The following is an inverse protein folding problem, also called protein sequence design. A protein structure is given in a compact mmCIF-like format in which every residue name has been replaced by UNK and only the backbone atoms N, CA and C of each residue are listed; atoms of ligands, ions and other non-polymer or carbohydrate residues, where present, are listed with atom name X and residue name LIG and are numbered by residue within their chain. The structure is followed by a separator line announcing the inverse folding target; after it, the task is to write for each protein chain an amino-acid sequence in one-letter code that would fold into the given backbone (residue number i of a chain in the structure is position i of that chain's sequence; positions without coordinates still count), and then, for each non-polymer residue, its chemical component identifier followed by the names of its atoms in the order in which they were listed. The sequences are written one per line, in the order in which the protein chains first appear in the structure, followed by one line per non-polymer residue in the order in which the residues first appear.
data_IF_255516555913
#
_entry.id   IF_255516555913
#
_cell.length_a   1.000
_cell.length_b   1.000
_cell.length_c   1.000
_cell.angle_alpha   90.00
_cell.angle_beta   90.00
_cell.angle_gamma   90.00
#
_symmetry.space_group_name_H-M   'P 1'
#
loop_
_entity.id
_entity.type
_entity.pdbx_description
1 polymer ?
#
# COMPACT_ATOMS: atom_id res chain seq x y z
N UNK A 1 23.62 -4.69 28.64
CA UNK A 1 23.41 -5.44 27.62
C UNK A 1 22.55 -4.80 26.50
N UNK A 2 23.05 -4.09 25.15
CA UNK A 2 21.91 -3.98 24.52
C UNK A 2 21.46 -4.69 23.52
N UNK A 3 19.75 -4.93 24.16
CA UNK A 3 18.93 -5.61 23.20
C UNK A 3 18.76 -4.66 21.65
N UNK A 4 19.24 -5.79 20.63
CA UNK A 4 19.04 -5.30 19.09
C UNK A 4 17.76 -5.33 18.80
N UNK A 5 16.62 -5.05 18.91
CA UNK A 5 15.34 -5.46 18.62
C UNK A 5 15.55 -4.25 17.08
N UNK A 6 15.64 -4.99 16.19
CA UNK A 6 15.82 -4.31 14.47
C UNK A 6 14.60 -4.10 14.79
N UNK A 7 14.31 -3.39 13.78
CA UNK A 7 12.98 -2.27 12.66
C UNK A 7 12.40 -2.85 11.94
N UNK A 8 12.28 -4.46 11.96
CA UNK A 8 12.23 -4.77 10.37
C UNK A 8 10.31 -4.98 10.05
N UNK A 9 9.68 -4.46 11.45
CA UNK A 9 7.99 -4.59 10.76
C UNK A 9 7.64 -3.76 10.09
N UNK A 10 8.14 -2.64 10.18
CA UNK A 10 7.59 -1.53 9.30
C UNK A 10 7.63 -1.76 8.16
N UNK A 11 8.63 -2.12 7.44
CA UNK A 11 8.40 -2.36 5.62
C UNK A 11 7.46 -3.04 5.42
N UNK A 12 7.15 -4.18 6.25
CA UNK A 12 6.44 -5.34 5.84
C UNK A 12 4.67 -4.65 5.92
N UNK A 13 4.38 -4.19 7.51
CA UNK A 13 3.41 -3.09 7.56
C UNK A 13 2.74 -2.00 6.64
N UNK A 14 3.53 -1.56 5.87
CA UNK A 14 3.65 -0.87 4.94
C UNK A 14 3.25 -1.32 3.34
N UNK A 15 3.95 -2.93 2.99
CA UNK A 15 3.85 -4.03 2.11
C UNK A 15 2.10 -4.00 2.50
N UNK A 16 2.11 -4.55 3.34
CA UNK A 16 0.63 -5.56 3.32
C UNK A 16 -0.87 -3.92 3.73
N UNK A 17 -0.45 -3.04 3.74
CA UNK A 17 -1.48 -1.50 3.74
C UNK A 17 -1.60 -1.19 1.98
N UNK A 18 -0.10 -1.62 1.28
CA UNK A 18 -0.73 -1.50 -0.13
C UNK A 18 -1.11 -2.27 -0.93
N UNK A 19 -1.40 -3.59 -0.44
CA UNK A 19 -2.13 -4.62 -0.71
C UNK A 19 -3.02 -4.34 -0.60
N UNK A 20 -3.98 -4.48 0.75
CA UNK A 20 -4.76 -3.88 0.57
C UNK A 20 -5.75 -2.58 0.48
N UNK A 21 -5.21 -1.91 0.40
CA UNK A 21 -5.61 -0.36 -0.16
C UNK A 21 -6.24 -1.07 -2.05
N UNK A 22 -5.11 -1.75 -2.70
CA UNK A 22 -5.33 -2.04 -4.25
C UNK A 22 -6.26 -3.04 -4.45
N UNK A 23 -6.23 -4.25 -3.29
CA UNK A 23 -7.25 -5.06 -3.76
C UNK A 23 -8.71 -4.48 -3.03
N UNK A 24 -9.01 -3.98 -2.17
CA UNK A 24 -10.06 -3.53 -1.58
C UNK A 24 -11.01 -2.19 -2.45
N UNK A 25 -10.01 -1.28 -3.79
CA UNK A 25 -10.73 0.19 -4.16
C UNK A 25 -11.49 -1.18 -5.16
N UNK A 26 -13.19 0.13 -4.88
CA UNK A 26 -14.06 -0.46 -5.64
C UNK A 26 -14.76 -1.68 -4.79
N UNK A 27 -15.04 -1.71 -3.68
CA UNK A 27 -15.94 -2.60 -2.67
C UNK A 27 -16.33 -1.58 -2.09
N UNK A 28 -17.82 -2.09 -1.25
CA UNK A 28 -18.50 -1.20 -0.64
C UNK A 28 -18.04 -0.34 0.22
N UNK A 29 -18.05 1.29 -0.27
CA UNK A 29 -17.89 2.62 0.33
C UNK A 29 -18.60 3.37 0.73
N UNK A 30 -18.40 4.55 1.59
CA UNK A 30 -19.07 5.86 1.22
C UNK A 30 -18.65 6.61 0.84
N UNK A 31 -17.88 6.36 0.15
CA UNK A 31 -17.42 7.74 -0.45
C UNK A 31 -17.66 6.85 -2.03
N UNK A 32 -17.09 7.72 -3.52
CA UNK A 32 -17.62 7.62 -5.03
C UNK A 32 -16.48 7.04 -4.87
N UNK A 33 -16.42 5.84 -5.92
CA UNK A 33 -15.33 5.05 -6.30
C UNK A 33 -13.96 6.10 -7.27
N UNK A 34 -14.64 7.05 -7.85
CA UNK A 34 -13.63 8.23 -8.18
C UNK A 34 -12.61 9.08 -6.94
N UNK A 35 -13.56 9.18 -5.93
CA UNK A 35 -12.80 9.73 -4.98
C UNK A 35 -11.89 8.63 -4.10
N UNK A 36 -12.24 7.52 -4.29
CA UNK A 36 -11.63 6.53 -3.60
C UNK A 36 -9.98 6.09 -4.94
N UNK A 37 -10.60 6.16 -5.81
CA UNK A 37 -9.16 6.48 -7.20
C UNK A 37 -8.28 7.50 -6.86
N UNK A 38 -9.13 8.48 -6.73
CA UNK A 38 -8.10 9.52 -6.38
C UNK A 38 -7.12 9.28 -5.56
N UNK A 39 -7.79 8.94 -4.31
CA UNK A 39 -7.44 9.19 -2.75
C UNK A 39 -5.82 7.56 -3.27
N UNK A 40 -6.29 6.61 -3.75
CA UNK A 40 -5.37 5.52 -4.11
C UNK A 40 -4.19 5.91 -5.08
N UNK A 41 -4.36 6.61 -5.96
CA UNK A 41 -3.39 7.30 -6.35
C UNK A 41 -2.51 7.93 -6.10
N UNK A 42 -2.91 9.00 -5.11
CA UNK A 42 -1.70 9.76 -4.71
C UNK A 42 -1.23 8.82 -3.51
N UNK A 43 -1.49 8.13 -2.70
CA UNK A 43 -1.07 7.34 -1.75
C UNK A 43 0.38 6.57 -2.56
N UNK A 44 0.02 5.54 -4.00
CA UNK A 44 0.63 4.59 -4.53
C UNK A 44 1.82 5.28 -5.04
N UNK A 45 1.27 6.93 -5.50
CA UNK A 45 2.38 7.79 -5.79
C UNK A 45 3.71 8.17 -4.80
N UNK A 46 3.10 8.67 -3.47
CA UNK A 46 3.93 8.63 -2.43
C UNK A 46 4.80 7.95 -1.78
N UNK A 47 4.72 6.84 -1.99
CA UNK A 47 5.25 5.30 -1.55
C UNK A 47 6.10 4.57 -2.72
N UNK A 48 5.61 5.06 -4.50
CA UNK A 48 6.66 4.71 -5.22
C UNK A 48 8.23 4.67 -5.30
N UNK A 49 8.73 5.90 -4.30
CA UNK A 49 10.47 5.62 -4.15
C UNK A 49 10.87 4.62 -3.70
N UNK A 50 9.98 4.17 -1.99
CA UNK A 50 10.74 2.85 -1.90
C UNK A 50 10.14 1.46 -1.97
N UNK A 51 8.90 1.67 -2.46
CA UNK A 51 7.85 0.60 -2.76
C UNK A 51 7.48 0.08 -4.40
N UNK A 52 8.11 1.04 -5.02
CA UNK A 52 7.91 0.36 -6.67
C UNK A 52 7.72 -0.74 -7.29
N UNK A 53 8.62 -1.67 -7.04
CA UNK A 53 8.95 -3.10 -7.06
C UNK A 53 7.59 -3.96 -6.63
N UNK A 54 7.08 -3.75 -5.67
CA UNK A 54 6.43 -4.28 -4.91
C UNK A 54 5.12 -3.54 -5.69
N UNK A 55 4.61 -2.57 -5.87
CA UNK A 55 3.58 -2.14 -6.44
C UNK A 55 3.11 -2.81 -8.01
N UNK A 56 4.00 -2.43 -8.44
CA UNK A 56 3.63 -3.19 -9.84
C UNK A 56 3.11 -4.89 -9.95
N UNK A 57 3.93 -5.68 -8.62
CA UNK A 57 3.87 -6.64 -8.24
C UNK A 57 2.38 -7.16 -8.04
N UNK A 58 1.82 -6.12 -7.40
CA UNK A 58 0.42 -6.28 -6.72
C UNK A 58 -0.32 -6.04 -7.87
N UNK A 59 -0.14 -5.13 -8.71
CA UNK A 59 -1.25 -4.84 -9.53
C UNK A 59 -0.91 -5.66 -10.61
N UNK A 60 -0.08 -6.41 -11.10
CA UNK A 60 0.20 -7.68 -12.03
C UNK A 60 -0.23 -8.83 -11.81
N UNK A 61 -0.38 -9.21 -10.56
CA UNK A 61 -1.16 -10.51 -10.30
C UNK A 61 -2.86 -10.66 -9.83
N UNK A 62 -3.43 -9.17 -9.47
CA UNK A 62 -4.97 -8.49 -9.62
C UNK A 62 -4.94 -8.47 -11.67
#
# INVERSE_FOLDING_TARGET
QPHKRRRTSEPIEIEDRLESLICRVGEKSTSSLESNLEGLAGVLEADLPNYKSKILRILCAV
#
